data_IF_752522397760
#
_entry.id   IF_752522397760
#
_cell.length_a   1.000
_cell.length_b   1.000
_cell.length_c   1.000
_cell.angle_alpha   90.00
_cell.angle_beta   90.00
_cell.angle_gamma   90.00
#
_symmetry.space_group_name_H-M   'P 1'
#
loop_
_entity.id
_entity.type
_entity.pdbx_description
1 polymer ?
#
# COMPACT_ATOMS: atom_id res chain seq x y z
N UNK A 1 4.55 -17.34 32.98
CA UNK A 1 4.54 -17.78 31.35
C UNK A 1 3.48 -17.00 30.42
N UNK A 2 4.01 -15.75 29.74
CA UNK A 2 2.82 -15.41 29.20
C UNK A 2 2.48 -15.57 27.65
N UNK A 3 1.30 -16.18 27.64
CA UNK A 3 0.72 -17.12 26.60
C UNK A 3 0.40 -16.01 25.09
N UNK A 4 1.94 -16.91 24.17
CA UNK A 4 2.28 -15.99 22.96
C UNK A 4 1.17 -16.18 22.07
N UNK A 5 -0.26 -16.62 22.66
CA UNK A 5 -1.14 -16.79 21.48
C UNK A 5 -1.91 -15.86 22.00
N UNK A 6 -1.94 -15.04 23.05
CA UNK A 6 -3.11 -14.14 23.65
C UNK A 6 -2.07 -12.48 23.67
N UNK A 7 -0.76 -12.52 22.62
CA UNK A 7 -0.03 -11.41 22.64
C UNK A 7 -0.34 -10.69 21.08
N UNK A 8 -0.35 -11.96 20.33
CA UNK A 8 -0.67 -11.59 18.75
C UNK A 8 -1.69 -10.94 18.32
N UNK A 9 -3.60 -11.36 18.82
CA UNK A 9 -4.55 -10.39 19.25
C UNK A 9 -4.33 -8.95 19.71
N UNK A 10 -3.79 -9.02 20.98
CA UNK A 10 -3.79 -7.48 21.41
C UNK A 10 -2.33 -6.63 20.55
N UNK A 11 -1.39 -6.98 20.29
CA UNK A 11 -0.87 -6.16 19.19
C UNK A 11 -1.31 -5.81 17.89
N UNK A 12 -1.97 -6.95 17.31
CA UNK A 12 -2.97 -6.37 16.54
C UNK A 12 -4.24 -5.53 16.21
N UNK A 13 -4.67 -5.55 17.18
CA UNK A 13 -5.60 -4.72 17.96
C UNK A 13 -5.03 -2.91 18.00
N UNK A 14 -3.80 -3.05 18.61
CA UNK A 14 -3.21 -1.84 18.74
C UNK A 14 -2.69 -1.22 17.32
N UNK A 15 -2.41 -2.00 16.19
CA UNK A 15 -1.84 -1.92 15.10
C UNK A 15 -3.46 -1.15 14.31
N UNK A 16 -4.64 -1.82 14.61
CA UNK A 16 -5.86 -1.79 14.13
C UNK A 16 -5.80 -0.15 14.77
N UNK A 17 -5.95 -0.01 16.10
CA UNK A 17 -6.62 1.52 16.32
C UNK A 17 -5.55 2.74 15.69
N UNK A 18 -3.98 2.73 15.30
CA UNK A 18 -3.44 2.97 14.28
C UNK A 18 -3.69 3.32 13.67
N UNK A 19 -4.05 2.38 12.90
CA UNK A 19 -4.49 2.28 11.25
C UNK A 19 -5.41 3.13 11.05
N UNK A 20 -6.44 3.48 11.86
CA UNK A 20 -7.65 3.77 12.07
C UNK A 20 -7.11 5.48 11.89
N UNK A 21 -6.43 6.06 12.94
CA UNK A 21 -5.99 7.45 13.03
C UNK A 21 -5.23 7.73 11.91
N UNK A 22 -4.19 6.66 11.33
CA UNK A 22 -3.86 7.24 10.25
C UNK A 22 -3.86 7.04 9.26
N UNK A 23 -5.35 6.88 9.07
CA UNK A 23 -6.22 6.31 7.44
C UNK A 23 -7.06 8.12 7.54
N UNK A 24 -7.44 8.25 8.92
CA UNK A 24 -8.09 9.78 8.96
C UNK A 24 -7.54 10.94 9.19
N UNK A 25 -6.44 10.86 9.96
CA UNK A 25 -5.85 12.32 10.21
C UNK A 25 -4.62 12.71 9.40
N UNK A 26 -3.90 11.26 8.79
CA UNK A 26 -2.80 11.07 7.68
C UNK A 26 -3.14 10.76 6.25
N UNK A 27 -3.71 11.82 5.79
CA UNK A 27 -4.67 11.49 4.74
C UNK A 27 -4.37 12.84 3.96
N UNK A 28 -3.73 12.85 2.33
CA UNK A 28 -3.96 13.85 1.53
C UNK A 28 -4.55 13.64 0.42
N UNK A 29 -5.58 14.72 -0.19
CA UNK A 29 -6.57 14.44 -0.91
C UNK A 29 -6.99 15.22 -1.85
N UNK A 30 -6.93 14.85 -3.33
CA UNK A 30 -6.74 15.88 -4.21
C UNK A 30 -8.11 15.42 -5.32
N UNK A 31 -8.81 16.65 -5.42
CA UNK A 31 -8.95 17.75 -4.19
C UNK A 31 -9.39 17.78 -2.68
N UNK A 32 -9.16 18.38 -1.87
CA UNK A 32 -9.00 18.66 -0.59
C UNK A 32 -10.79 19.17 -0.40
N UNK A 33 -11.50 18.09 -1.07
CA UNK A 33 -13.45 17.98 -1.16
C UNK A 33 -13.46 16.57 -0.53
N UNK A 34 -15.32 16.83 -0.05
CA UNK A 34 -15.64 15.38 0.34
C UNK A 34 -15.62 13.73 -0.34
N UNK A 35 -15.29 14.32 -1.28
CA UNK A 35 -15.25 13.14 -2.35
C UNK A 35 -14.14 13.39 -3.41
N UNK A 36 -12.79 13.58 -2.57
CA UNK A 36 -11.40 13.63 -3.76
C UNK A 36 -11.72 12.70 -4.36
N UNK A 37 -11.08 13.08 -5.95
CA UNK A 37 -10.66 11.77 -7.03
C UNK A 37 -9.17 10.88 -6.60
N UNK A 38 -8.29 11.06 -6.19
CA UNK A 38 -6.95 11.30 -5.30
C UNK A 38 -7.02 11.29 -3.70
N UNK A 39 -6.78 10.18 -3.32
CA UNK A 39 -6.83 10.05 -1.39
C UNK A 39 -5.35 9.16 -1.27
N UNK A 40 -4.18 9.90 -0.86
CA UNK A 40 -3.39 9.84 -0.75
C UNK A 40 -3.01 9.38 0.92
N UNK A 41 -3.13 8.08 1.25
CA UNK A 41 -3.30 7.95 2.77
C UNK A 41 -2.18 6.23 3.34
N UNK A 42 -1.25 6.54 4.19
CA UNK A 42 -0.61 5.72 5.06
C UNK A 42 -1.59 4.61 6.23
N UNK A 43 -2.90 4.47 5.94
CA UNK A 43 -3.75 3.88 6.81
C UNK A 43 -3.68 2.56 6.70
N UNK A 44 -3.18 1.97 5.62
CA UNK A 44 -2.69 0.35 5.17
C UNK A 44 -1.47 0.23 6.10
N UNK A 45 -0.47 1.28 5.97
CA UNK A 45 0.77 0.75 6.50
C UNK A 45 0.45 -0.41 8.08
N UNK A 46 -0.30 0.01 8.81
CA UNK A 46 -0.43 -0.90 10.28
C UNK A 46 -0.59 -2.50 9.71
N UNK A 47 -1.84 -2.03 9.27
CA UNK A 47 -2.27 -3.38 8.31
C UNK A 47 -1.35 -4.56 8.09
N UNK A 48 -0.40 -4.04 6.75
CA UNK A 48 0.82 -4.28 6.22
C UNK A 48 1.44 -5.00 7.34
N UNK A 49 1.66 -4.31 8.31
CA UNK A 49 2.91 -4.94 9.50
C UNK A 49 1.99 -6.00 10.00
N UNK A 50 0.83 -5.68 10.72
CA UNK A 50 -0.07 -6.92 11.32
C UNK A 50 0.15 -8.15 10.15
N UNK A 51 -0.40 -8.09 9.43
CA UNK A 51 -0.26 -9.32 8.04
C UNK A 51 2.04 -9.92 7.94
N UNK A 52 2.61 -8.92 7.88
CA UNK A 52 4.14 -9.32 8.21
C UNK A 52 4.57 -9.86 9.45
N UNK A 53 4.11 -9.36 10.41
CA UNK A 53 4.55 -9.87 12.03
C UNK A 53 3.79 -11.03 12.32
N UNK A 54 2.34 -10.89 12.11
CA UNK A 54 1.66 -12.17 12.87
C UNK A 54 1.03 -12.87 11.97
N UNK A 55 1.20 -12.88 10.23
CA UNK A 55 0.63 -13.48 9.38
C UNK A 55 -1.11 -12.92 8.85
N UNK A 56 -0.59 -13.84 7.61
CA UNK A 56 -2.19 -13.64 6.68
C UNK A 56 -3.17 -13.28 7.12
N UNK A 57 -3.57 -14.15 8.30
CA UNK A 57 -4.86 -14.32 8.70
C UNK A 57 -4.92 -12.80 10.32
N UNK A 58 -4.05 -12.92 10.62
CA UNK A 58 -3.97 -11.84 11.62
C UNK A 58 -4.01 -9.85 10.35
N UNK A 59 -3.24 -10.50 9.82
CA UNK A 59 -3.37 -9.00 8.53
C UNK A 59 -4.77 -8.42 7.96
N UNK A 60 -5.42 -9.81 7.48
CA UNK A 60 -6.91 -10.02 6.74
C UNK A 60 -7.98 -9.72 7.84
N UNK A 61 -7.68 -10.11 9.14
CA UNK A 61 -8.79 -9.81 10.28
C UNK A 61 -8.33 -8.07 10.29
N UNK A 62 -7.28 -7.73 10.72
CA UNK A 62 -6.67 -6.47 10.88
C UNK A 62 -7.43 -5.16 10.25
N UNK A 63 -7.43 -5.59 8.73
CA UNK A 63 -8.14 -4.80 7.71
C UNK A 63 -9.05 -4.99 7.78
N UNK A 64 -10.37 -6.12 7.83
CA UNK A 64 -11.89 -5.90 8.03
C UNK A 64 -12.47 -5.12 9.53
N UNK A 65 -11.30 -5.64 10.08
CA UNK A 65 -12.01 -4.99 11.49
C UNK A 65 -11.60 -3.49 11.20
N UNK A 66 -10.51 -2.51 10.82
CA UNK A 66 -10.09 -1.55 10.69
C UNK A 66 -10.81 -0.75 10.22
N UNK A 67 -11.36 -1.28 8.93
CA UNK A 67 -12.11 -0.77 7.28
C UNK A 67 -13.74 -0.24 8.30
N UNK A 68 -14.01 -1.41 8.64
CA UNK A 68 -15.54 -1.68 9.50
C UNK A 68 -15.83 -0.60 9.99
N UNK A 69 -14.87 -0.43 11.36
CA UNK A 69 -14.45 0.61 12.62
C UNK A 69 -14.41 1.92 12.15
N UNK A 70 -13.45 2.33 11.37
CA UNK A 70 -13.45 3.17 10.41
C UNK A 70 -14.74 3.82 9.83
N UNK A 71 -15.27 3.19 8.75
CA UNK A 71 -16.37 3.25 8.00
C UNK A 71 -17.47 4.04 9.13
N UNK A 72 -17.49 3.13 10.24
CA UNK A 72 -18.78 3.37 11.22
C UNK A 72 -18.56 4.81 12.33
N UNK A 73 -17.00 5.32 12.14
CA UNK A 73 -16.56 5.99 13.00
C UNK A 73 -15.91 7.40 12.55
N UNK A 74 -16.38 7.36 11.15
CA UNK A 74 -15.71 8.87 10.53
C UNK A 74 -16.70 8.75 9.03
N UNK A 75 -16.68 7.14 8.27
CA UNK A 75 -17.01 7.13 7.31
C UNK A 75 -18.46 7.45 6.60
N UNK A 76 -19.69 7.27 8.00
CA UNK A 76 -20.53 7.96 8.05
C UNK A 76 -21.21 9.32 7.84
N UNK A 77 -20.35 9.71 8.93
CA UNK A 77 -20.18 11.05 9.08
C UNK A 77 -19.85 11.73 7.71
N UNK A 78 -18.84 11.61 7.02
CA UNK A 78 -18.53 11.86 5.83
C UNK A 78 -19.36 11.51 4.36
N UNK A 79 -21.06 11.04 4.23
CA UNK A 79 -21.49 10.03 3.67
C UNK A 79 -20.93 9.49 2.55
N UNK A 80 -20.03 8.41 2.99
CA UNK A 80 -19.00 7.66 2.58
C UNK A 80 -20.41 5.93 2.44
N UNK A 81 -20.73 5.40 1.44
CA UNK A 81 -21.87 4.66 1.09
C UNK A 81 -20.71 3.36 2.09
N UNK A 82 -21.16 2.25 2.42
CA UNK A 82 -20.52 0.80 2.76
C UNK A 82 -20.72 0.45 1.52
N UNK A 83 -19.64 -0.53 0.96
CA UNK A 83 -19.41 -1.53 0.13
C UNK A 83 -18.47 -2.50 0.26
N UNK A 84 -18.91 -3.80 0.66
CA UNK A 84 -18.20 -5.04 1.22
C UNK A 84 -16.59 -5.22 0.31
N UNK A 85 -16.91 -5.01 -0.86
CA UNK A 85 -15.54 -4.52 -1.91
C UNK A 85 -14.46 -3.68 -1.15
N UNK A 86 -14.76 -2.77 -0.42
CA UNK A 86 -13.54 -1.91 0.08
C UNK A 86 -13.31 -3.00 1.14
N UNK A 87 -13.88 -3.09 2.28
CA UNK A 87 -13.33 -4.36 3.31
C UNK A 87 -12.58 -5.82 2.62
N UNK A 88 -12.92 -5.97 1.79
CA UNK A 88 -12.18 -7.01 0.95
C UNK A 88 -10.92 -6.45 0.56
N UNK A 89 -11.07 -5.29 0.21
CA UNK A 89 -9.27 -4.58 -0.40
C UNK A 89 -8.86 -4.48 0.86
N UNK A 90 -9.34 -4.23 1.90
CA UNK A 90 -8.45 -3.78 3.29
C UNK A 90 -7.87 -5.51 3.44
N UNK A 91 -8.86 -6.17 3.81
CA UNK A 91 -7.95 -7.72 3.84
C UNK A 91 -6.82 -7.53 3.45
N UNK A 92 -6.95 -7.34 1.56
CA UNK A 92 -5.87 -7.83 0.90
C UNK A 92 -4.77 -6.87 1.03
N UNK A 93 -4.47 -5.93 1.37
CA UNK A 93 -3.72 -4.98 1.73
C UNK A 93 -2.98 -5.98 3.09
N UNK A 94 -3.76 -6.72 4.09
CA UNK A 94 -2.60 -7.65 5.41
C UNK A 94 -2.09 -8.38 4.50
N UNK A 95 -2.89 -9.79 3.74
CA UNK A 95 -3.20 -10.58 3.07
C UNK A 95 -2.02 -10.92 2.27
N UNK A 96 -2.09 -9.76 0.87
CA UNK A 96 -1.10 -10.08 0.00
C UNK A 96 0.40 -9.94 0.25
N UNK A 97 0.50 -8.82 0.98
CA UNK A 97 2.57 -8.94 1.94
C UNK A 97 2.86 -9.79 2.10
N UNK A 98 1.84 -9.88 3.32
CA UNK A 98 1.90 -11.07 4.54
C UNK A 98 2.63 -12.75 3.78
N UNK A 99 1.92 -13.51 2.63
CA UNK A 99 2.12 -14.45 1.68
C UNK A 99 3.31 -14.56 1.47
N UNK A 100 3.27 -13.30 0.04
CA UNK A 100 4.33 -13.15 -0.49
C UNK A 100 5.57 -12.76 0.13
N UNK A 101 5.42 -12.24 1.25
CA UNK A 101 6.88 -11.99 1.91
C UNK A 101 7.16 -13.34 2.91
N UNK A 102 6.46 -14.14 2.97
CA UNK A 102 6.37 -15.32 3.77
C UNK A 102 6.75 -16.36 3.15
N UNK A 103 5.81 -16.60 1.64
CA UNK A 103 6.65 -18.04 1.01
C UNK A 103 7.63 -17.90 0.63
N UNK A 104 8.29 -19.04 0.46
CA UNK A 104 9.48 -19.62 -0.17
C UNK A 104 9.76 -19.91 -1.40
N UNK A 105 10.19 -19.00 -2.75
CA UNK A 105 10.37 -19.59 -3.74
C UNK A 105 11.86 -19.61 -3.97
N UNK A 106 12.40 -20.98 -5.35
CA UNK A 106 13.46 -21.09 -5.51
C UNK A 106 13.80 -19.66 -6.38
N UNK A 107 15.49 -19.43 -6.42
CA UNK A 107 15.68 -18.27 -6.91
C UNK A 107 15.59 -16.34 -6.38
N UNK A 108 14.98 -16.81 -5.75
CA UNK A 108 14.28 -15.74 -4.90
C UNK A 108 14.93 -14.28 -4.84
N UNK A 109 16.58 -14.47 -5.28
CA UNK A 109 17.28 -12.91 -5.24
C UNK A 109 16.65 -12.25 -7.15
N UNK A 110 17.17 -13.46 -7.76
CA UNK A 110 17.34 -12.30 -9.13
C UNK A 110 15.85 -12.45 -9.61
N UNK A 111 15.18 -13.40 -9.38
CA UNK A 111 13.42 -13.37 -9.69
C UNK A 111 12.99 -11.64 -9.41
N UNK A 112 12.92 -11.79 -8.15
CA UNK A 112 12.69 -10.31 -7.52
C UNK A 112 12.59 -9.13 -8.12
N UNK A 113 14.02 -8.98 -7.93
CA UNK A 113 14.79 -8.18 -8.34
C UNK A 113 14.99 -7.78 -9.89
N UNK A 114 14.66 -8.46 -10.92
CA UNK A 114 14.16 -8.36 -12.62
C UNK A 114 12.80 -8.08 -12.47
N UNK A 115 11.68 -8.62 -12.04
CA UNK A 115 10.64 -8.38 -11.75
C UNK A 115 10.29 -6.98 -11.71
N UNK A 116 10.83 -6.40 -10.04
CA UNK A 116 10.79 -4.96 -9.66
C UNK A 116 11.39 -4.17 -10.44
N UNK A 117 12.79 -4.34 -11.63
CA UNK A 117 12.92 -3.49 -12.41
C UNK A 117 12.02 -3.65 -13.39
N UNK A 118 11.71 -4.50 -14.45
CA UNK A 118 10.25 -4.84 -15.05
C UNK A 118 9.43 -3.42 -14.34
N UNK A 119 8.84 -3.61 -13.53
CA UNK A 119 7.30 -3.43 -12.65
C UNK A 119 7.89 -1.89 -13.06
N UNK A 120 9.36 -1.32 -12.20
CA UNK A 120 9.49 0.07 -12.37
C UNK A 120 9.32 0.73 -13.07
N UNK A 121 10.48 0.05 -14.40
CA UNK A 121 10.11 0.44 -15.84
C UNK A 121 8.82 0.87 -16.47
N UNK A 122 8.27 -0.29 -16.29
CA UNK A 122 6.78 0.60 -16.90
C UNK A 122 5.57 1.34 -16.24
N UNK A 123 6.09 1.25 -15.40
CA UNK A 123 5.61 2.54 -14.56
C UNK A 123 6.28 4.05 -14.80
N UNK A 124 7.41 4.01 -14.90
CA UNK A 124 8.50 5.42 -15.52
C UNK A 124 7.91 5.38 -16.99
N UNK A 125 8.25 4.24 -17.81
CA UNK A 125 7.39 4.91 -18.98
C UNK A 125 6.22 5.05 -19.29
N UNK A 126 5.18 4.71 -18.64
CA UNK A 126 3.66 5.23 -18.59
C UNK A 126 3.84 6.87 -17.85
N UNK A 127 4.22 7.11 -16.37
CA UNK A 127 4.86 7.59 -15.66
C UNK A 127 5.00 8.95 -16.89
N UNK A 128 6.22 8.85 -17.76
CA UNK A 128 6.61 9.45 -18.42
C UNK A 128 5.59 10.07 -19.75
N UNK A 129 4.47 9.13 -20.41
CA UNK A 129 3.53 9.21 -21.49
C UNK A 129 2.86 10.19 -20.76
N UNK A 130 2.23 10.01 -19.79
CA UNK A 130 1.04 11.00 -19.03
C UNK A 130 2.05 12.37 -18.76
N UNK A 131 2.99 12.70 -18.63
CA UNK A 131 3.60 13.91 -18.30
C UNK A 131 3.86 14.62 -19.35
N UNK A 132 4.02 13.93 -20.91
CA UNK A 132 4.25 15.01 -22.17
C UNK A 132 2.80 15.02 -22.52
N UNK A 133 1.77 13.98 -21.90
CA UNK A 133 0.34 13.77 -22.81
C UNK A 133 -0.47 14.48 -21.46
N UNK A 134 -0.69 15.65 -20.92
CA UNK A 134 -1.33 15.48 -19.53
C UNK A 134 -2.98 16.11 -19.91
N UNK A 135 -3.15 16.08 -21.24
CA UNK A 135 -4.88 15.87 -21.48
C UNK A 135 -4.98 14.46 -21.56
N UNK A 136 -4.59 13.51 -21.57
CA UNK A 136 -4.83 12.23 -21.66
C UNK A 136 -4.70 11.43 -20.05
N UNK A 137 -4.81 12.48 -19.02
CA UNK A 137 -5.09 12.44 -17.48
C UNK A 137 -6.51 13.09 -17.55
N UNK A 138 -7.46 12.17 -17.94
CA UNK A 138 -8.98 12.91 -17.75
C UNK A 138 -9.65 13.12 -16.34
N UNK A 139 -9.60 13.81 -16.03
CA UNK A 139 -10.11 14.36 -14.37
C UNK A 139 -11.23 16.33 -14.71
N UNK A 140 -12.22 16.27 -14.69
CA UNK A 140 -12.95 17.05 -14.41
C UNK A 140 -12.80 18.05 -13.00
N UNK A 141 -11.94 17.81 -12.27
CA UNK A 141 -11.69 18.38 -10.62
C UNK A 141 -10.53 18.78 -10.67
N UNK A 142 -8.92 18.36 -11.49
CA UNK A 142 -7.92 18.68 -11.26
C UNK A 142 -7.45 19.53 -12.35
N UNK A 143 -6.98 20.66 -12.26
CA UNK A 143 -6.77 21.46 -12.87
C UNK A 143 -5.42 21.12 -13.20
N UNK A 144 -4.95 21.77 -14.97
CA UNK A 144 -3.69 21.28 -15.63
C UNK A 144 -2.56 21.47 -14.55
N UNK A 145 -2.59 22.13 -13.28
CA UNK A 145 -0.97 22.52 -13.11
C UNK A 145 -1.45 21.77 -11.75
N UNK A 146 -2.38 20.96 -11.27
CA UNK A 146 -2.55 19.62 -10.58
C UNK A 146 -2.21 18.21 -11.25
N UNK A 147 -2.54 18.19 -12.42
CA UNK A 147 -2.05 17.26 -12.86
C UNK A 147 -0.84 17.16 -13.46
N UNK A 148 -0.02 17.85 -13.75
CA UNK A 148 1.64 18.34 -13.98
C UNK A 148 2.04 17.64 -12.72
N UNK A 149 1.64 18.41 -11.78
CA UNK A 149 2.70 18.04 -10.52
C UNK A 149 2.09 16.27 -10.22
N UNK A 150 1.12 16.12 -10.26
CA UNK A 150 0.98 14.82 -10.16
C UNK A 150 1.77 13.58 -10.94
N UNK A 151 1.41 13.97 -12.50
CA UNK A 151 2.53 13.38 -13.32
C UNK A 151 4.25 13.61 -13.30
N UNK A 152 4.31 14.28 -12.53
CA UNK A 152 6.07 14.67 -12.89
C UNK A 152 6.28 13.86 -11.18
N UNK A 153 5.47 14.06 -10.05
CA UNK A 153 5.22 13.20 -8.62
C UNK A 153 5.79 11.80 -9.08
N UNK A 154 4.94 11.08 -9.68
CA UNK A 154 4.87 10.37 -10.44
C UNK A 154 6.35 9.54 -10.84
N UNK A 155 6.66 10.13 -12.18
CA UNK A 155 7.98 10.12 -12.38
C UNK A 155 8.97 10.00 -11.63
N UNK A 156 9.29 10.94 -10.82
CA UNK A 156 10.21 11.16 -9.51
C UNK A 156 9.76 9.74 -8.61
N UNK A 157 8.81 9.07 -8.55
CA UNK A 157 8.63 8.22 -7.59
C UNK A 157 9.05 6.75 -8.29
N UNK A 158 8.62 6.47 -9.71
CA UNK A 158 9.14 5.67 -10.21
C UNK A 158 10.81 5.18 -10.93
N UNK A 159 11.39 6.41 -11.05
CA UNK A 159 12.76 6.40 -10.41
C UNK A 159 12.98 6.16 -9.38
N UNK A 160 12.74 6.59 -8.38
CA UNK A 160 12.75 6.12 -6.60
C UNK A 160 12.69 4.78 -6.91
N UNK A 161 11.48 4.44 -7.31
CA UNK A 161 11.58 2.55 -7.16
C UNK A 161 12.66 2.07 -8.07
N UNK A 162 13.42 2.28 -9.07
CA UNK A 162 14.34 1.55 -9.92
C UNK A 162 15.52 1.59 -9.01
N UNK A 163 15.61 3.09 -8.10
CA UNK A 163 17.15 3.51 -7.06
C UNK A 163 16.90 2.45 -6.29
N UNK A 164 15.71 2.27 -5.30
CA UNK A 164 15.67 1.77 -4.11
C UNK A 164 15.87 0.42 -4.16
N UNK A 165 15.30 -0.53 -5.55
CA UNK A 165 15.69 -1.66 -6.00
C UNK A 165 16.83 -1.36 -5.99
N UNK A 166 17.52 -1.11 -6.86
CA UNK A 166 19.27 -0.95 -7.00
C UNK A 166 20.08 -0.89 -5.27
N UNK A 167 19.28 -0.07 -4.58
CA UNK A 167 19.94 0.04 -3.68
C UNK A 167 20.08 -1.35 -2.31
N UNK A 168 18.76 -2.09 -2.47
CA UNK A 168 18.36 -2.97 -1.52
C UNK A 168 19.36 -4.10 -2.59
N UNK A 169 19.91 -4.19 -3.33
CA UNK A 169 21.06 -5.35 -3.72
C UNK A 169 21.77 -5.70 -2.89
N UNK A 170 22.71 -4.92 -2.06
CA UNK A 170 23.46 -5.19 -0.91
C UNK A 170 22.90 -5.75 0.56
N UNK A 171 21.69 -5.27 0.94
CA UNK A 171 21.19 -5.41 1.76
C UNK A 171 20.52 -7.13 2.09
N UNK A 172 21.36 -7.64 2.97
CA UNK A 172 21.22 -9.09 3.20
C UNK A 172 20.91 -9.15 4.94
N UNK A 173 21.07 -8.55 5.52
CA UNK A 173 20.64 -8.56 7.36
C UNK A 173 19.36 -8.64 8.16
N UNK A 174 18.53 -8.77 6.96
CA UNK A 174 16.83 -8.42 7.77
C UNK A 174 15.76 -9.24 7.68
N UNK A 175 15.26 -9.47 8.80
CA UNK A 175 14.36 -10.51 8.82
C UNK A 175 13.46 -11.37 7.05
N UNK A 176 13.16 -10.32 6.61
CA UNK A 176 12.89 -10.73 5.15
C UNK A 176 13.45 -10.13 4.32
N UNK A 177 13.45 -10.27 2.82
CA UNK A 177 14.35 -9.93 2.20
C UNK A 177 14.06 -8.60 1.48
N UNK A 178 15.05 -7.53 1.30
CA UNK A 178 14.13 -6.56 1.33
C UNK A 178 13.44 -6.02 -0.64
N UNK A 179 14.05 -7.10 -1.45
CA UNK A 179 13.69 -6.93 -2.71
C UNK A 179 12.07 -7.35 -2.55
N UNK A 180 11.91 -8.51 -1.75
CA UNK A 180 10.60 -9.20 -1.53
C UNK A 180 9.10 -8.37 -1.34
N UNK A 181 10.05 -7.49 -0.29
CA UNK A 181 8.70 -6.69 0.56
C UNK A 181 8.86 -5.54 -1.17
N UNK A 182 9.54 -5.04 -1.34
CA UNK A 182 8.92 -3.95 -2.77
C UNK A 182 8.06 -4.79 -3.77
N UNK A 183 8.63 -5.84 -3.67
CA UNK A 183 7.76 -6.82 -5.09
C UNK A 183 6.34 -7.17 -4.39
N UNK A 184 6.21 -7.75 -2.79
CA UNK A 184 4.83 -7.96 -2.45
C UNK A 184 4.48 -6.60 -2.33
N UNK A 185 4.53 -5.28 -2.00
CA UNK A 185 3.64 -4.03 -2.33
C UNK A 185 3.49 -3.95 -3.63
N UNK A 186 3.97 -3.89 -4.67
CA UNK A 186 4.09 -3.94 -5.79
C UNK A 186 2.57 -4.10 -6.10
N UNK A 187 3.14 -6.11 -6.00
CA UNK A 187 1.90 -7.04 -6.25
C UNK A 187 0.31 -6.63 -6.00
N UNK A 188 0.75 -5.79 -4.43
CA UNK A 188 -0.82 -5.84 -3.29
C UNK A 188 -1.22 -4.52 -4.13
N UNK A 189 -0.29 -3.22 -4.92
CA UNK A 189 -1.11 -1.86 -5.32
C UNK A 189 -1.64 -2.19 -6.92
N UNK A 190 -0.89 -3.44 -7.47
CA UNK A 190 -1.69 -3.79 -9.00
C UNK A 190 -3.14 -4.48 -8.22
N UNK A 191 -3.19 -4.94 -7.46
CA UNK A 191 -4.10 -5.68 -7.36
C UNK A 191 -5.50 -4.82 -6.70
N UNK A 192 -5.44 -3.70 -5.35
CA UNK A 192 -6.01 -3.30 -5.00
C UNK A 192 -6.52 -2.13 -5.39
N UNK A 193 -5.10 -1.60 -5.50
CA UNK A 193 -5.62 -0.16 -6.26
C UNK A 193 -5.83 0.07 -7.85
N UNK A 194 -5.20 -0.80 -8.59
CA UNK A 194 -5.37 -0.52 -10.00
C UNK A 194 -6.54 -1.29 -10.81
N UNK A 195 -6.83 -2.38 -10.14
CA UNK A 195 -7.89 -3.73 -10.53
C UNK A 195 -9.08 -3.60 -9.34
N UNK A 196 -9.08 -4.09 -8.62
CA UNK A 196 -10.03 -4.46 -7.51
C UNK A 196 -11.30 -2.67 -7.34
N UNK A 197 -10.54 -1.66 -7.14
CA UNK A 197 -10.98 -0.04 -6.33
C UNK A 197 -11.83 0.05 -8.06
N UNK A 198 -10.86 0.60 -9.10
CA UNK A 198 -12.00 0.72 -9.97
C UNK A 198 -13.26 -0.13 -10.20
N UNK A 199 -13.39 -1.58 -9.85
CA UNK A 199 -14.40 -2.06 -10.23
C UNK A 199 -15.70 -2.16 -9.05
N UNK A 200 -14.69 -1.37 -7.53
CA UNK A 200 -16.28 -1.15 -6.82
C UNK A 200 -16.38 0.30 -7.00
N UNK A 201 -15.93 1.01 -7.66
CA UNK A 201 -16.37 2.54 -7.51
C UNK A 201 -17.34 2.53 -9.17
N UNK A 202 -17.07 1.35 -9.93
CA UNK A 202 -17.80 1.43 -10.90
C UNK A 202 -19.13 0.81 -10.49
N UNK A 203 -19.32 -0.05 -9.37
CA UNK A 203 -20.25 -0.72 -9.05
C UNK A 203 -21.39 0.22 -8.00
N UNK A 204 -20.76 1.90 -7.60
CA UNK A 204 -20.96 2.39 -6.44
C UNK A 204 -21.35 3.37 -6.68
N UNK A 205 -20.63 4.09 -7.79
CA UNK A 205 -20.89 5.62 -8.20
C UNK A 205 -21.53 5.39 -9.75
N UNK A 206 -22.65 6.27 -9.67
CA UNK A 206 -23.78 6.10 -11.38
C UNK A 206 -22.22 6.86 -12.11
N UNK A 207 -22.37 6.68 -13.27
CA UNK A 207 -21.33 7.26 -14.22
C UNK A 207 -19.94 7.17 -13.82
N UNK A 208 -19.97 6.62 -13.37
CA UNK A 208 -18.32 6.10 -13.22
C UNK A 208 -17.31 5.34 -13.98
N UNK A 209 -16.33 5.76 -15.08
CA UNK A 209 -15.82 5.28 -15.88
C UNK A 209 -14.01 5.04 -15.31
N UNK A 210 -14.03 3.34 -15.40
CA UNK A 210 -12.70 2.57 -15.23
C UNK A 210 -11.70 3.31 -16.01
N UNK A 211 -12.09 3.88 -17.17
CA UNK A 211 -10.77 4.17 -18.37
C UNK A 211 -10.49 5.72 -17.77
N UNK A 212 -11.19 6.80 -17.58
CA UNK A 212 -11.27 8.00 -16.87
C UNK A 212 -9.95 7.95 -15.86
N UNK A 213 -10.18 6.97 -14.79
CA UNK A 213 -10.04 6.65 -13.76
C UNK A 213 -8.71 5.95 -13.54
N UNK A 214 -8.34 5.05 -14.59
CA UNK A 214 -7.15 4.65 -15.01
C UNK A 214 -5.75 5.23 -14.76
N UNK A 215 -5.27 6.19 -15.70
CA UNK A 215 -4.61 7.20 -16.00
C UNK A 215 -4.18 7.77 -14.18
N UNK A 216 -5.20 8.02 -13.60
CA UNK A 216 -4.88 8.95 -12.37
C UNK A 216 -4.49 7.64 -11.64
N UNK A 217 -4.98 6.40 -11.55
CA UNK A 217 -4.34 5.22 -10.59
C UNK A 217 -2.66 4.90 -11.01
N UNK A 218 -2.60 5.03 -12.61
CA UNK A 218 -1.22 4.61 -12.98
C UNK A 218 0.03 5.71 -12.15
N UNK A 219 -0.65 6.97 -12.31
CA UNK A 219 0.24 7.92 -11.73
C UNK A 219 0.47 7.51 -10.37
N UNK A 220 -0.41 7.66 -9.81
CA UNK A 220 -0.86 7.62 -7.90
C UNK A 220 0.03 6.89 -7.88
N UNK A 221 -0.16 5.11 -7.82
CA UNK A 221 0.72 3.51 -7.65
C UNK A 221 1.97 4.29 -7.27
N UNK A 222 3.18 4.32 -7.85
CA UNK A 222 3.93 4.94 -8.36
C UNK A 222 4.93 5.52 -6.89
N UNK A 223 3.80 6.63 -6.73
CA UNK A 223 3.98 7.91 -5.57
C UNK A 223 3.60 6.90 -4.12
N UNK A 224 2.58 5.85 -3.88
CA UNK A 224 2.44 5.28 -2.64
C UNK A 224 3.36 4.36 -2.34
N UNK A 225 3.75 3.47 -3.92
CA UNK A 225 4.67 2.03 -3.60
C UNK A 225 5.58 2.46 -3.49
N UNK A 226 6.33 3.83 -3.54
CA UNK A 226 7.73 4.30 -3.11
C UNK A 226 7.40 4.37 -1.19
N UNK A 227 6.67 5.66 -1.10
CA UNK A 227 6.28 5.83 0.22
C UNK A 227 5.91 4.85 1.54
N UNK A 228 5.53 3.52 0.84
CA UNK A 228 5.31 2.55 2.15
C UNK A 228 6.15 2.04 1.67
N UNK A 229 7.28 1.46 0.43
CA UNK A 229 8.16 0.85 0.83
C UNK A 229 9.25 1.55 1.78
N UNK A 230 9.46 2.87 1.34
CA UNK A 230 10.49 3.66 2.78
C UNK A 230 9.88 3.59 4.08
N UNK A 231 8.59 3.45 4.36
CA UNK A 231 8.43 3.10 5.94
C UNK A 231 8.03 1.35 6.34
N UNK A 232 7.92 0.68 5.61
CA UNK A 232 7.72 -0.74 5.77
C UNK A 232 9.39 -1.24 6.42
N UNK A 233 10.33 -0.92 5.32
CA UNK A 233 11.54 -1.89 5.66
C UNK A 233 11.99 -1.20 6.36
N UNK A 234 12.42 0.17 7.09
CA UNK A 234 12.77 0.48 8.58
C UNK A 234 12.53 -0.21 10.11
N UNK A 235 10.54 -0.07 9.46
CA UNK A 235 10.24 -0.64 10.34
C UNK A 235 10.34 -2.37 10.98
N UNK A 236 10.36 -3.05 9.69
CA UNK A 236 10.33 -4.40 9.93
C UNK A 236 11.86 -4.63 10.60
N UNK A 237 12.69 -3.83 10.02
CA UNK A 237 14.29 -3.93 10.39
C UNK A 237 14.38 -3.77 12.02
N UNK A 238 13.92 -2.70 12.59
CA UNK A 238 14.07 -2.20 14.15
C UNK A 238 12.83 -3.51 14.69
N UNK A 239 12.38 -4.25 13.74
CA UNK A 239 11.24 -5.12 14.52
C UNK A 239 12.09 -5.97 14.71
N UNK A 240 13.30 -6.70 14.09
CA UNK A 240 13.79 -7.87 13.81
C UNK A 240 14.87 -7.88 14.55
N UNK A 241 15.14 -6.33 14.85
CA UNK A 241 16.71 -5.84 16.03
C UNK A 241 16.06 -6.36 17.50
N UNK A 242 14.67 -5.38 18.06
CA UNK A 242 14.30 -5.58 19.10
C UNK A 242 13.38 -7.35 19.12
N UNK A 243 13.16 -8.07 18.53
CA UNK A 243 12.88 -9.62 18.58
C UNK A 243 14.36 -10.55 18.71
N UNK A 244 15.34 -10.49 17.73
CA UNK A 244 16.61 -10.65 18.77
C UNK A 244 17.25 -10.71 19.51
N UNK A 245 16.86 -8.85 20.37
CA UNK A 245 17.23 -8.85 21.48
C UNK A 245 16.97 -10.06 22.59
N UNK A 246 15.29 -9.65 22.82
CA UNK A 246 14.68 -10.35 23.35
C UNK A 246 14.76 -11.87 23.67
N UNK A 247 15.01 -12.73 22.81
CA UNK A 247 15.48 -13.88 22.65
C UNK A 247 17.05 -14.28 23.38
N UNK A 248 17.65 -13.23 23.32
CA UNK A 248 18.94 -13.32 23.79
C UNK A 248 19.12 -12.68 25.33
N UNK A 249 18.28 -12.59 25.93
CA UNK A 249 17.96 -11.80 26.84
C UNK A 249 16.98 -13.08 27.70
N UNK A 250 16.68 -14.21 26.88
CA UNK A 250 15.78 -15.17 27.41
C UNK A 250 16.29 -16.53 27.88
N UNK A 251 17.62 -16.73 27.33
CA UNK A 251 18.66 -17.59 27.25
C UNK A 251 19.74 -17.07 28.58
#
# INVERSE_FOLDING_TARGET
MYNKQLQKPIFTGMLVAIGIILAEFLAISLPPTAHPVIRFSIGYLPIILAGVFYGPVYGGVAGIVQDLLGFFLFGLAKGYVFHPGYTLNAALYGIIPALLIRSVFKREKSLFYTLNYVAAGVLLGLSTWFFFDIEKVYSSTLDSSAKLLLSGFALFAALGLAAINFLLRKGSGTLYRPQKVLFAVIVMYILTSLILTPIWLWTTVPGYSIWLALPLRLLKMPIEVTFYVLLIMPMINVFDRLSKKTETVSE
#
